data_IF_666028947113
#
_entry.id   IF_666028947113
#
_cell.length_a   1.000
_cell.length_b   1.000
_cell.length_c   1.000
_cell.angle_alpha   90.00
_cell.angle_beta   90.00
_cell.angle_gamma   90.00
#
_symmetry.space_group_name_H-M   'P 1'
#
loop_
_entity.id
_entity.type
_entity.pdbx_description
1 polymer ?
#
# COMPACT_ATOMS: atom_id res chain seq x y z
N UNK A 1 -0.09 25.34 1.64
CA UNK A 1 0.58 24.21 1.29
C UNK A 1 -0.31 23.15 1.11
N UNK A 2 -0.33 23.20 -0.46
CA UNK A 2 -1.17 21.84 -1.58
C UNK A 2 -1.31 20.77 -0.98
N UNK A 3 -2.30 19.99 -0.33
CA UNK A 3 -2.46 18.71 -0.05
C UNK A 3 -3.04 18.66 -0.85
N UNK A 4 -2.48 16.84 -1.67
CA UNK A 4 -3.64 16.56 -2.62
C UNK A 4 -4.57 15.38 -2.21
N UNK A 5 -5.75 15.39 -2.63
CA UNK A 5 -6.54 14.28 -2.43
C UNK A 5 -7.05 13.16 -3.42
N UNK A 6 -6.80 11.98 -2.84
CA UNK A 6 -6.86 11.03 -3.61
C UNK A 6 -7.61 9.71 -2.89
N UNK A 7 -7.05 8.67 -3.46
CA UNK A 7 -8.11 7.24 -3.18
C UNK A 7 -7.00 6.12 -2.33
N UNK A 8 -7.44 5.43 -1.06
CA UNK A 8 -6.32 4.40 -1.14
C UNK A 8 -7.64 3.26 -1.59
N UNK A 9 -7.13 1.88 -1.25
CA UNK A 9 -7.14 0.51 -0.98
C UNK A 9 -6.27 -0.08 -0.57
N UNK A 10 -6.80 -0.94 0.49
CA UNK A 10 -5.86 -1.87 0.80
C UNK A 10 -6.22 -3.48 1.15
N UNK A 11 -5.63 -4.38 0.09
CA UNK A 11 -6.17 -5.90 -0.47
C UNK A 11 -5.72 -6.72 0.42
N UNK A 12 -6.34 -7.36 0.77
CA UNK A 12 -5.46 -8.91 1.35
C UNK A 12 -5.12 -10.00 0.10
N UNK A 13 -3.94 -10.28 -0.41
CA UNK A 13 -3.75 -11.28 -1.34
C UNK A 13 -3.36 -12.18 -1.32
N UNK A 14 -4.05 -13.09 -1.61
CA UNK A 14 -3.73 -14.74 -1.59
C UNK A 14 -3.09 -15.00 -3.14
N UNK A 15 -1.94 -14.68 -3.12
CA UNK A 15 -1.10 -15.22 -4.24
C UNK A 15 -0.60 -16.45 -3.99
N UNK A 16 -0.67 -17.45 -5.34
CA UNK A 16 -0.41 -18.59 -4.83
C UNK A 16 1.44 -18.93 -4.64
N UNK A 17 2.09 -17.97 -5.51
CA UNK A 17 3.53 -18.29 -5.58
C UNK A 17 3.86 -17.35 -4.63
N UNK A 18 3.42 -16.39 -4.54
CA UNK A 18 3.98 -15.60 -3.17
C UNK A 18 3.72 -15.58 -1.61
N UNK A 19 2.27 -16.42 -2.19
CA UNK A 19 1.97 -16.49 -0.69
C UNK A 19 1.39 -15.21 -0.11
N UNK A 20 0.70 -14.90 0.79
CA UNK A 20 -0.29 -13.74 1.55
C UNK A 20 0.75 -12.78 1.41
N UNK A 21 0.10 -12.00 1.30
CA UNK A 21 0.47 -10.59 1.66
C UNK A 21 -0.74 -9.42 1.47
N UNK A 22 -0.26 -8.16 1.66
CA UNK A 22 -1.26 -6.68 1.78
C UNK A 22 -1.24 -6.20 0.49
N UNK A 23 -1.81 -5.43 -0.02
CA UNK A 23 -1.71 -4.49 -0.92
C UNK A 23 -1.91 -3.49 -0.55
N UNK A 24 -0.84 -2.14 -0.61
CA UNK A 24 -1.37 -1.02 -0.36
C UNK A 24 -1.47 -0.03 -1.69
N UNK A 25 -2.22 0.56 -2.57
CA UNK A 25 -2.91 1.31 -3.34
C UNK A 25 -2.85 2.64 -2.68
N UNK A 26 -2.39 3.59 -3.18
CA UNK A 26 -1.81 5.33 -3.05
C UNK A 26 -2.42 5.94 -4.68
N UNK A 27 -3.63 6.10 -4.75
CA UNK A 27 -3.82 6.70 -6.32
C UNK A 27 -2.95 6.96 -7.29
N UNK A 28 -2.52 5.47 -7.12
CA UNK A 28 -1.49 4.98 -8.89
C UNK A 28 -0.25 4.36 -8.07
N UNK A 29 -0.07 4.50 -7.02
CA UNK A 29 1.36 3.91 -6.59
C UNK A 29 0.60 2.50 -5.69
N UNK A 30 1.68 1.30 -6.01
CA UNK A 30 1.36 0.02 -4.81
C UNK A 30 2.54 -0.45 -4.55
N UNK A 31 2.27 -0.87 -3.67
CA UNK A 31 3.00 -1.36 -2.15
C UNK A 31 2.59 -2.85 -1.56
N UNK A 32 3.42 -3.56 -1.77
CA UNK A 32 3.25 -5.04 -1.47
C UNK A 32 3.92 -5.27 -0.21
N UNK A 33 2.94 -5.63 1.13
CA UNK A 33 3.58 -5.43 2.48
C UNK A 33 3.19 -6.89 3.25
N UNK A 34 3.89 -7.53 3.51
CA UNK A 34 3.58 -9.22 4.21
C UNK A 34 3.17 -9.22 5.38
N UNK A 35 3.56 -8.20 6.18
CA UNK A 35 2.99 -7.99 7.49
C UNK A 35 1.94 -7.38 6.97
N UNK A 36 1.37 -6.59 6.33
CA UNK A 36 0.00 -5.97 6.41
C UNK A 36 0.45 -4.67 6.92
N UNK A 37 -0.57 -3.77 6.71
CA UNK A 37 -0.66 -2.10 7.01
C UNK A 37 -1.10 -1.85 8.96
N UNK A 38 0.67 -1.09 9.44
CA UNK A 38 0.32 -1.17 11.44
C UNK A 38 -1.06 -0.26 11.24
N UNK A 39 -1.74 -0.39 12.36
CA UNK A 39 -2.88 0.04 13.13
C UNK A 39 -2.36 0.66 14.37
N UNK A 40 -0.75 0.43 14.88
CA UNK A 40 -0.79 1.47 15.97
C UNK A 40 0.26 2.16 15.32
N UNK A 41 0.83 3.25 15.95
CA UNK A 41 1.56 4.10 16.10
C UNK A 41 3.47 3.19 16.49
N UNK A 42 4.16 3.66 15.67
CA UNK A 42 5.89 3.43 15.53
C UNK A 42 5.89 2.37 15.22
N UNK A 43 5.35 0.86 14.83
CA UNK A 43 5.45 -0.53 14.43
C UNK A 43 5.87 0.03 12.65
N UNK A 44 7.38 -0.25 12.87
CA UNK A 44 7.60 0.01 11.40
C UNK A 44 7.92 -1.71 10.35
N UNK A 45 7.10 -1.56 9.11
CA UNK A 45 7.51 -2.65 8.32
C UNK A 45 7.89 -2.35 7.02
N UNK A 46 8.43 -3.49 6.19
CA UNK A 46 8.73 -3.50 4.91
C UNK A 46 7.58 -3.47 4.04
N UNK A 47 7.46 -2.38 3.37
CA UNK A 47 6.46 -2.40 1.96
C UNK A 47 7.84 -2.35 0.51
N UNK A 48 7.20 -3.04 -0.44
CA UNK A 48 7.99 -3.38 -1.42
C UNK A 48 7.14 -2.53 -2.57
N UNK A 49 7.37 -2.04 -3.25
CA UNK A 49 7.23 -0.90 -4.59
C UNK A 49 6.67 -1.42 -5.87
N UNK A 50 5.48 -1.61 -5.55
CA UNK A 50 5.36 -2.89 -6.78
C UNK A 50 4.77 -1.96 -8.38
N UNK A 51 4.15 -2.91 -9.35
CA UNK A 51 3.76 -2.22 -10.57
C UNK A 51 2.60 -1.35 -10.34
N UNK A 52 2.46 -0.03 -10.26
CA UNK A 52 1.04 0.55 -10.77
C UNK A 52 0.05 -0.48 -11.18
N UNK A 53 -1.17 -0.16 -10.91
CA UNK A 53 -2.60 -0.68 -11.36
C UNK A 53 -3.43 0.03 -11.33
N UNK A 54 -4.14 0.06 -12.16
CA UNK A 54 -5.63 1.20 -12.73
C UNK A 54 -6.35 0.50 -11.71
N UNK A 55 -7.41 1.93 -11.38
CA UNK A 55 -8.58 1.89 -10.18
C UNK A 55 -9.63 0.47 -10.69
N UNK A 56 -9.58 0.41 -11.85
CA UNK A 56 -10.36 -1.03 -12.07
C UNK A 56 -9.20 -2.18 -12.00
N UNK A 57 -8.23 -2.39 -12.28
CA UNK A 57 -7.66 -3.50 -11.51
C UNK A 57 -7.57 -4.12 -9.94
N UNK A 58 -7.56 -2.19 -9.65
CA UNK A 58 -7.52 -2.81 -8.17
C UNK A 58 -8.86 -3.38 -7.35
N UNK A 59 -9.81 -2.99 -8.15
CA UNK A 59 -11.23 -4.06 -7.90
C UNK A 59 -11.30 -5.86 -8.66
N UNK A 60 -10.51 -5.56 -9.18
CA UNK A 60 -10.34 -7.20 -9.30
C UNK A 60 -9.84 -8.19 -8.23
N UNK A 61 -11.08 -9.20 -8.34
CA UNK A 61 -10.62 -10.10 -6.97
C UNK A 61 -9.78 -11.28 -7.31
N UNK A 62 -10.07 -11.91 -8.47
CA UNK A 62 -9.16 -12.73 -8.60
C UNK A 62 -8.11 -12.45 -9.80
N UNK A 63 -6.78 -13.01 -10.01
CA UNK A 63 -6.15 -12.92 -11.08
C UNK A 63 -5.65 -14.02 -11.49
N UNK A 64 -5.96 -15.14 -12.72
CA UNK A 64 -5.93 -15.94 -12.83
C UNK A 64 -4.86 -16.55 -13.39
N UNK A 65 -3.91 -15.65 -14.08
CA UNK A 65 -2.93 -16.33 -14.72
C UNK A 65 -1.14 -15.15 -14.41
N UNK A 66 -0.31 -15.45 -14.10
CA UNK A 66 0.98 -14.55 -14.12
C UNK A 66 1.27 -15.21 -13.00
N UNK A 67 2.33 -14.23 -12.04
CA UNK A 67 3.18 -14.60 -10.91
C UNK A 67 2.40 -13.75 -9.97
N UNK A 68 0.89 -13.08 -10.08
CA UNK A 68 0.21 -12.40 -9.03
C UNK A 68 -1.19 -13.63 -9.05
N UNK A 69 -1.26 -14.58 -9.71
CA UNK A 69 -2.65 -15.55 -9.87
C UNK A 69 -2.71 -15.53 -8.39
N UNK A 70 -4.17 -15.65 -8.14
CA UNK A 70 -4.69 -16.15 -6.88
C UNK A 70 -6.16 -15.19 -6.72
N UNK A 71 -6.51 -14.93 -5.29
CA UNK A 71 -7.38 -14.00 -5.10
C UNK A 71 -7.63 -12.66 -4.26
N UNK A 72 -8.42 -11.87 -4.43
CA UNK A 72 -7.89 -10.57 -3.66
C UNK A 72 -8.96 -10.37 -2.78
N UNK A 73 -9.17 -9.78 -1.55
CA UNK A 73 -9.85 -9.04 -0.64
C UNK A 73 -9.82 -8.06 -0.44
N UNK A 74 -11.05 -7.30 -0.75
CA UNK A 74 -10.85 -5.44 0.15
C UNK A 74 -11.14 -5.50 1.52
N UNK A 75 -10.16 -5.03 2.13
CA UNK A 75 -9.71 -5.17 3.80
C UNK A 75 -10.12 -3.61 3.89
N UNK A 76 -10.14 -2.42 3.19
CA UNK A 76 -10.16 -1.37 3.45
C UNK A 76 -10.28 -0.47 2.19
N UNK A 77 -11.03 0.54 2.06
CA UNK A 77 -10.40 1.46 1.25
C UNK A 77 -11.71 2.85 1.67
N UNK A 78 -10.96 3.78 1.13
CA UNK A 78 -11.64 5.39 1.56
C UNK A 78 -11.02 6.70 0.71
N UNK A 79 -10.90 7.53 0.76
CA UNK A 79 -9.88 8.98 0.36
C UNK A 79 -8.80 8.83 1.79
N UNK A 80 -7.70 9.36 0.89
CA UNK A 80 -6.31 8.89 1.20
C UNK A 80 -6.00 11.00 1.04
N UNK A 81 -5.17 11.61 2.00
CA UNK A 81 -4.53 12.82 1.44
C UNK A 81 -2.88 12.88 1.39
N UNK A 82 -2.80 13.00 0.67
CA UNK A 82 -1.22 13.03 -0.04
C UNK A 82 -0.29 14.04 0.49
N UNK A 83 0.35 14.66 1.56
CA UNK A 83 1.10 15.51 2.71
C UNK A 83 2.32 15.92 2.24
N UNK A 84 3.31 14.71 1.82
CA UNK A 84 4.20 14.98 1.18
C UNK A 84 4.51 13.79 0.04
N UNK A 85 5.60 13.76 -0.90
CA UNK A 85 5.21 12.75 -1.88
C UNK A 85 7.01 13.71 -2.59
N UNK A 86 7.94 12.88 -2.47
CA UNK A 86 9.28 12.68 -2.88
C UNK A 86 9.73 12.11 -3.57
N UNK A 87 10.72 11.57 -4.17
CA UNK A 87 11.36 10.12 -4.33
C UNK A 87 11.80 8.95 -3.46
N UNK A 88 11.74 9.51 -2.14
CA UNK A 88 12.32 9.15 -1.00
C UNK A 88 11.70 8.96 0.08
N UNK A 89 10.11 9.84 -0.45
CA UNK A 89 9.20 9.97 1.66
C UNK A 89 7.95 10.35 0.73
N UNK A 90 7.15 9.40 1.87
CA UNK A 90 5.89 10.08 1.10
C UNK A 90 4.83 9.91 2.60
N UNK A 91 4.33 11.07 2.36
CA UNK A 91 3.73 11.29 3.90
C UNK A 91 2.10 11.47 3.82
N UNK A 92 1.22 11.08 4.14
CA UNK A 92 -0.16 10.33 4.04
C UNK A 92 -1.34 9.98 4.96
N UNK A 93 -2.36 10.72 4.78
CA UNK A 93 -3.17 10.61 5.61
C UNK A 93 -4.37 9.51 5.49
N UNK A 94 -4.64 8.47 6.14
CA UNK A 94 -5.80 7.49 5.50
C UNK A 94 -6.77 7.72 6.35
N UNK A 95 -8.26 8.14 5.73
CA UNK A 95 -9.27 8.03 6.11
C UNK A 95 -10.43 6.75 6.00
N UNK A 96 -10.18 5.69 6.22
CA UNK A 96 -10.78 4.11 6.22
C UNK A 96 -11.40 4.24 7.17
N UNK A 97 -12.27 2.95 7.39
CA UNK A 97 -12.88 2.36 8.51
C UNK A 97 -11.87 1.87 9.49
N UNK A 98 -11.08 1.41 9.31
CA UNK A 98 -9.61 0.52 10.05
C UNK A 98 -8.74 0.81 10.00
N UNK A 99 -8.01 1.87 8.53
CA UNK A 99 -7.13 1.97 8.78
C UNK A 99 -7.26 3.77 8.72
N UNK A 100 -7.21 4.31 9.82
CA UNK A 100 -6.61 6.02 9.41
C UNK A 100 -5.67 6.32 10.52
N UNK A 101 -5.50 7.59 10.22
CA UNK A 101 -3.99 8.87 10.27
C UNK A 101 -3.18 9.10 9.36
N UNK A 102 -2.30 9.05 10.25
CA UNK A 102 -0.68 10.06 9.28
C UNK A 102 -0.16 8.60 9.54
N UNK A 103 0.44 8.43 7.86
CA UNK A 103 1.46 7.42 7.74
C UNK A 103 2.84 7.76 6.68
N UNK A 104 3.52 6.91 7.46
CA UNK A 104 5.18 7.46 6.79
C UNK A 104 5.41 6.24 5.77
N UNK A 105 5.73 6.44 4.81
CA UNK A 105 6.79 5.41 3.75
C UNK A 105 7.93 6.13 3.55
N UNK A 106 9.11 5.54 4.08
CA UNK A 106 10.50 6.43 3.54
C UNK A 106 11.44 5.09 2.70
N UNK A 107 11.91 5.55 1.55
CA UNK A 107 13.01 4.07 1.08
C UNK A 107 13.75 3.80 1.83
N UNK A 108 13.88 2.49 1.35
CA UNK A 108 15.17 1.96 2.39
C UNK A 108 16.13 1.03 1.44
N UNK A 109 16.84 1.80 0.68
CA UNK A 109 17.45 0.98 -0.50
C UNK A 109 18.42 -0.18 -0.09
N UNK A 110 18.85 0.06 1.54
CA UNK A 110 19.49 -1.30 1.93
C UNK A 110 18.60 -2.53 1.68
N UNK A 111 17.37 -2.76 1.79
CA UNK A 111 17.36 -3.87 1.57
C UNK A 111 16.38 -3.91 0.13
N UNK A 112 16.85 -3.15 -0.99
CA UNK A 112 16.40 -3.71 -2.01
C UNK A 112 16.01 -1.90 -2.38
N UNK A 113 16.21 -2.20 -4.40
CA UNK A 113 15.77 -1.21 -5.23
C UNK A 113 14.36 -0.51 -4.97
N UNK A 114 13.77 -1.26 -4.76
CA UNK A 114 11.94 -1.14 -4.21
C UNK A 114 11.56 -0.90 -3.09
N UNK A 115 12.42 -1.17 -2.31
CA UNK A 115 12.41 -1.32 -0.86
C UNK A 115 12.03 -0.01 0.19
N UNK A 116 10.77 -0.24 1.00
CA UNK A 116 10.43 1.02 1.75
C UNK A 116 10.19 0.56 2.84
N UNK A 117 10.26 1.52 4.01
CA UNK A 117 9.68 0.82 5.29
C UNK A 117 8.19 1.66 5.49
N UNK A 118 6.99 1.44 5.86
CA UNK A 118 5.97 1.73 6.73
C UNK A 118 5.69 1.92 8.10
N UNK A 119 5.23 2.96 8.30
CA UNK A 119 4.62 2.98 9.79
C UNK A 119 3.85 4.01 10.19
N UNK A 120 2.61 3.58 11.26
CA UNK A 120 1.58 4.78 11.15
C UNK A 120 2.63 5.86 12.50
N UNK A 121 2.30 7.02 12.03
CA UNK A 121 2.76 8.08 12.78
C UNK A 121 1.92 8.34 14.40
#
# INVERSE_FOLDING_TARGET
>A
MNYKTGTFVIRLHHAERAGPHFDLHLNGESFAIRKGVPTTSGTKVLAIATQYHTPSERQIKVIEEGYGKGTYEIVDEGEMIMILHTPNKIVFNLRGDTYKGNYILMKTPRYGKSAWLLWKK
#
